data_IF_503942380990
#
_entry.id   IF_503942380990
#
_cell.length_a   1.000
_cell.length_b   1.000
_cell.length_c   1.000
_cell.angle_alpha   90.00
_cell.angle_beta   90.00
_cell.angle_gamma   90.00
#
_symmetry.space_group_name_H-M   'P 1'
#
loop_
_entity.id
_entity.type
_entity.pdbx_description
1 polymer ?
#
# COMPACT_ATOMS: atom_id res chain seq x y z
N UNK A 1 5.49 -8.67 -6.34
CA UNK A 1 3.94 -7.87 -5.80
C UNK A 1 3.94 -8.40 -4.39
N UNK A 2 4.39 -8.16 -3.24
CA UNK A 2 3.70 -7.85 -1.84
C UNK A 2 2.49 -7.90 -1.70
N UNK A 3 1.33 -8.59 -1.29
CA UNK A 3 0.01 -8.56 -1.11
C UNK A 3 0.49 -8.92 0.37
N UNK A 4 0.19 -7.35 1.04
CA UNK A 4 0.15 -7.91 2.50
C UNK A 4 -1.06 -7.91 2.63
N UNK A 5 -1.70 -9.36 3.17
CA UNK A 5 -2.35 -9.55 3.72
C UNK A 5 -1.90 -10.43 5.26
N UNK A 6 -1.92 -9.36 5.79
CA UNK A 6 -1.14 -8.92 7.37
C UNK A 6 -0.75 -10.75 7.96
N UNK A 7 0.47 -10.96 7.41
CA UNK A 7 1.10 -11.67 8.94
C UNK A 7 2.81 -12.26 8.03
N UNK A 8 3.53 -11.57 9.06
CA UNK A 8 5.34 -12.44 9.03
C UNK A 8 5.82 -11.95 9.95
N UNK A 9 6.17 -12.23 11.06
CA UNK A 9 6.57 -12.06 12.32
C UNK A 9 8.03 -11.25 12.31
N UNK A 10 7.75 -10.65 13.28
CA UNK A 10 8.98 -10.45 14.70
C UNK A 10 8.56 -9.61 15.69
N UNK A 11 8.23 -10.10 16.89
CA UNK A 11 7.14 -9.91 17.52
C UNK A 11 5.55 -10.52 18.03
N UNK A 12 5.99 -11.57 18.35
CA UNK A 12 4.56 -12.05 18.09
C UNK A 12 3.47 -10.97 19.33
N UNK A 13 2.39 -10.24 18.41
CA UNK A 13 0.94 -10.29 18.46
C UNK A 13 0.01 -10.85 18.36
N UNK A 14 -0.04 -11.80 19.09
CA UNK A 14 -0.67 -13.25 18.91
C UNK A 14 -2.44 -12.20 18.52
N UNK A 15 -2.26 -12.08 16.89
CA UNK A 15 -4.01 -12.25 16.56
C UNK A 15 -4.51 -13.24 16.84
N UNK A 16 -5.51 -13.15 17.48
CA UNK A 16 -6.25 -14.36 18.01
C UNK A 16 -7.18 -14.49 16.78
N UNK A 17 -6.94 -14.92 15.70
CA UNK A 17 -8.16 -14.63 14.60
C UNK A 17 -9.07 -15.89 14.48
N UNK A 18 -9.98 -15.77 14.89
CA UNK A 18 -11.31 -16.59 15.22
C UNK A 18 -10.98 -17.02 13.27
N UNK A 19 -10.81 -18.64 13.14
CA UNK A 19 -10.93 -19.64 11.87
C UNK A 19 -11.86 -19.51 11.68
N UNK A 20 -12.05 -18.19 11.40
CA UNK A 20 -12.95 -17.51 10.02
C UNK A 20 -12.05 -17.57 8.46
N UNK A 21 -12.06 -18.74 7.94
CA UNK A 21 -12.27 -18.45 6.21
C UNK A 21 -11.58 -17.18 6.13
N UNK A 22 -9.82 -17.60 5.63
CA UNK A 22 -9.25 -16.46 4.18
C UNK A 22 -10.35 -16.26 3.25
N UNK A 23 -11.37 -15.06 3.08
CA UNK A 23 -11.85 -15.07 1.88
C UNK A 23 -11.23 -15.31 0.60
N UNK A 24 -12.11 -16.56 0.30
CA UNK A 24 -12.16 -17.55 -0.90
C UNK A 24 -12.21 -15.99 -2.20
N UNK A 25 -10.81 -15.90 -2.32
CA UNK A 25 -11.08 -14.96 -3.54
C UNK A 25 -11.36 -15.36 -5.29
N UNK A 26 -12.70 -14.86 -5.96
CA UNK A 26 -12.83 -15.54 -7.30
C UNK A 26 -11.58 -14.92 -8.34
N UNK A 27 -10.75 -16.26 -8.41
CA UNK A 27 -9.51 -15.97 -9.33
C UNK A 27 -10.30 -15.53 -10.67
N UNK A 28 -9.70 -14.82 -11.65
CA UNK A 28 -10.37 -15.14 -13.08
C UNK A 28 -10.32 -16.54 -13.70
N UNK A 29 -11.05 -17.14 -14.30
CA UNK A 29 -10.83 -18.21 -15.52
C UNK A 29 -9.96 -18.05 -16.07
N UNK A 30 -8.70 -18.14 -15.55
CA UNK A 30 -7.48 -18.17 -16.55
C UNK A 30 -6.72 -19.30 -15.93
N UNK A 31 -6.75 -20.76 -16.78
CA UNK A 31 -5.83 -21.57 -16.50
C UNK A 31 -4.63 -21.75 -15.88
N UNK A 32 -3.63 -20.32 -16.91
CA UNK A 32 -2.67 -20.05 -16.09
C UNK A 32 -2.32 -18.75 -16.31
N UNK A 33 -2.37 -17.78 -14.79
CA UNK A 33 -2.31 -16.38 -14.63
C UNK A 33 -0.79 -15.53 -15.04
N UNK A 34 0.05 -16.20 -15.37
CA UNK A 34 1.75 -15.93 -15.57
C UNK A 34 1.41 -15.93 -17.11
N UNK A 35 0.86 -16.65 -17.90
CA UNK A 35 0.98 -16.50 -19.09
C UNK A 35 0.18 -16.30 -19.64
N UNK A 36 -1.09 -15.74 -19.10
CA UNK A 36 -1.89 -14.55 -19.36
C UNK A 36 -0.82 -12.97 -19.42
N UNK A 37 -0.82 -12.77 -18.05
CA UNK A 37 0.23 -11.82 -17.93
C UNK A 37 1.07 -11.22 -18.61
N UNK A 38 2.17 -12.45 -18.98
CA UNK A 38 3.46 -12.28 -20.02
C UNK A 38 3.15 -12.06 -21.43
N UNK A 39 1.25 -12.45 -21.70
CA UNK A 39 1.31 -11.76 -23.32
C UNK A 39 0.69 -10.50 -23.30
N UNK A 40 0.40 -10.04 -22.00
CA UNK A 40 -0.22 -8.45 -22.35
C UNK A 40 0.80 -7.87 -21.50
N UNK A 41 2.11 -7.88 -20.82
CA UNK A 41 3.01 -7.00 -20.25
C UNK A 41 4.20 -7.04 -21.65
N UNK A 42 4.82 -5.83 -21.34
CA UNK A 42 6.12 -5.77 -22.17
C UNK A 42 7.08 -6.85 -21.02
N UNK A 43 7.89 -7.25 -20.84
CA UNK A 43 9.19 -7.70 -20.43
C UNK A 43 10.55 -7.55 -20.90
N UNK A 44 10.31 -6.70 -21.56
CA UNK A 44 11.85 -6.97 -22.63
C UNK A 44 11.66 -7.51 -23.88
N UNK A 45 11.20 -9.11 -23.46
CA UNK A 45 10.96 -9.81 -24.74
C UNK A 45 9.72 -9.46 -26.07
N UNK A 46 8.58 -8.92 -25.66
CA UNK A 46 7.74 -8.52 -26.76
C UNK A 46 7.49 -7.08 -26.78
N UNK A 47 8.56 -6.36 -27.99
CA UNK A 47 8.14 -5.14 -28.34
C UNK A 47 6.37 -4.38 -28.53
N UNK A 48 5.63 -5.46 -28.58
CA UNK A 48 4.00 -5.63 -29.32
C UNK A 48 3.06 -5.88 -27.89
N UNK A 49 3.44 -5.64 -26.89
CA UNK A 49 2.62 -6.18 -25.98
C UNK A 49 2.18 -4.57 -25.67
N UNK A 50 0.56 -4.95 -25.13
CA UNK A 50 0.27 -3.83 -24.92
C UNK A 50 0.31 -3.18 -23.50
N UNK A 51 0.54 -3.72 -22.69
CA UNK A 51 1.29 -3.03 -21.32
C UNK A 51 2.90 -2.64 -21.42
N UNK A 52 2.92 -1.73 -21.48
CA UNK A 52 4.47 -1.19 -21.12
C UNK A 52 4.66 -1.17 -19.78
N UNK A 53 5.40 -1.98 -18.83
CA UNK A 53 6.02 -1.72 -18.00
C UNK A 53 6.81 -0.22 -17.93
N UNK A 54 6.11 0.68 -17.23
CA UNK A 54 7.09 2.14 -16.50
C UNK A 54 7.90 1.93 -15.78
N UNK A 55 9.21 2.16 -15.34
CA UNK A 55 10.25 1.96 -14.69
C UNK A 55 10.18 3.28 -13.28
N UNK A 56 9.46 2.46 -12.34
CA UNK A 56 9.01 2.95 -10.93
C UNK A 56 8.00 2.78 -9.60
N UNK A 57 7.66 3.04 -8.45
CA UNK A 57 7.02 3.08 -7.89
C UNK A 57 5.16 2.42 -8.45
N UNK A 58 4.99 1.31 -7.89
CA UNK A 58 3.80 0.71 -8.22
C UNK A 58 2.94 0.29 -7.15
N UNK A 59 2.26 1.12 -6.62
CA UNK A 59 1.12 1.01 -5.39
C UNK A 59 -1.06 0.74 -6.09
N UNK A 60 -1.83 0.32 -5.65
CA UNK A 60 -2.91 0.31 -5.75
C UNK A 60 -3.88 -0.15 -4.70
N UNK A 61 -4.76 0.01 -4.63
CA UNK A 61 -5.53 -0.29 -3.50
C UNK A 61 -6.84 -0.71 -4.44
N UNK A 62 -8.15 -1.33 -4.26
CA UNK A 62 -9.58 -1.22 -4.46
C UNK A 62 -10.41 -1.78 -3.24
N UNK A 63 -11.50 -1.38 -3.68
CA UNK A 63 -12.47 -2.02 -2.57
C UNK A 63 -13.48 -2.71 -3.34
N UNK A 64 -13.66 -3.89 -2.71
CA UNK A 64 -14.87 -4.37 -2.77
C UNK A 64 -15.22 -4.98 -1.79
N UNK A 65 -16.97 -6.50 -2.01
CA UNK A 65 -17.84 -6.61 -0.65
C UNK A 65 -17.39 -7.23 0.51
N UNK A 66 -16.14 -7.18 0.52
CA UNK A 66 -15.46 -7.75 1.67
C UNK A 66 -14.44 -6.96 2.52
N UNK A 67 -14.12 -6.02 2.07
CA UNK A 67 -13.12 -5.15 2.16
C UNK A 67 -12.65 -4.77 1.22
N UNK A 68 -10.72 -4.31 1.15
CA UNK A 68 -10.16 -3.49 0.94
C UNK A 68 -9.12 -4.23 0.34
N UNK A 69 -8.22 -4.49 -0.73
CA UNK A 69 -7.11 -4.61 -1.13
C UNK A 69 -6.20 -4.00 -1.52
N UNK A 70 -4.55 -4.00 -0.90
CA UNK A 70 -3.83 -3.27 -1.04
C UNK A 70 -2.46 -4.21 -1.91
N UNK A 71 -1.89 -3.23 -2.88
CA UNK A 71 -0.73 -4.28 -3.34
C UNK A 71 -0.22 -2.91 -3.91
N UNK A 72 1.36 -3.40 -3.39
CA UNK A 72 2.51 -2.75 -3.87
C UNK A 72 3.88 -3.82 -4.21
N UNK A 73 4.60 -2.31 -5.06
CA UNK A 73 6.13 -3.36 -4.91
C UNK A 73 7.45 -3.29 -3.91
N UNK A 74 8.09 -3.49 -4.19
CA UNK A 74 9.41 -3.16 -2.96
C UNK A 74 10.74 -2.86 -3.58
N UNK A 75 10.63 -2.27 -4.34
CA UNK A 75 12.29 -1.76 -5.28
C UNK A 75 11.83 -0.09 -5.01
N UNK A 76 13.38 0.62 -4.51
CA UNK A 76 13.42 1.42 -4.33
C UNK A 76 14.71 2.18 -5.62
N UNK A 77 14.49 3.28 -5.76
CA UNK A 77 15.70 3.50 -7.23
C UNK A 77 16.01 4.74 -6.59
N UNK A 78 17.39 4.78 -7.12
CA UNK A 78 17.82 6.48 -6.89
C UNK A 78 18.32 6.89 -8.26
N UNK A 79 17.45 7.19 -8.82
CA UNK A 79 18.14 7.28 -9.95
C UNK A 79 17.52 6.06 -11.22
N UNK A 80 18.75 5.70 -11.96
CA UNK A 80 18.85 4.60 -12.58
C UNK A 80 19.18 3.47 -11.72
N UNK A 81 20.23 3.86 -10.24
CA UNK A 81 20.63 2.81 -9.68
C UNK A 81 19.33 2.55 -8.63
N UNK A 82 19.33 0.94 -8.77
CA UNK A 82 18.65 -0.15 -8.03
C UNK A 82 18.87 -0.12 -6.00
N UNK A 83 18.67 0.78 -5.43
CA UNK A 83 18.77 0.93 -4.09
C UNK A 83 18.62 -0.23 -3.22
N UNK A 84 17.11 -0.78 -3.51
CA UNK A 84 16.46 -2.20 -2.57
C UNK A 84 15.75 -2.36 -3.31
N UNK A 85 15.51 -3.92 -3.51
CA UNK A 85 14.00 -4.84 -4.18
C UNK A 85 13.17 -5.27 -2.50
N UNK A 86 13.24 -4.77 -1.42
CA UNK A 86 13.31 -5.22 -0.34
C UNK A 86 12.41 -4.21 0.48
N UNK A 87 11.74 -2.71 -0.12
CA UNK A 87 11.19 -1.60 0.18
C UNK A 87 9.88 -2.07 0.78
N UNK A 88 9.68 -1.88 2.53
CA UNK A 88 8.26 -1.88 2.74
C UNK A 88 7.46 -0.53 2.06
N UNK A 89 6.31 -0.42 1.19
CA UNK A 89 5.59 0.12 1.03
C UNK A 89 4.35 0.54 0.94
N UNK A 90 3.34 -0.28 1.87
CA UNK A 90 3.21 -0.26 2.58
C UNK A 90 3.40 0.17 4.41
N UNK A 91 2.71 0.88 4.66
CA UNK A 91 2.84 2.10 5.97
C UNK A 91 1.61 2.21 7.12
N UNK A 92 1.77 0.89 8.09
CA UNK A 92 0.74 0.92 9.04
C UNK A 92 0.56 2.24 9.82
N UNK A 93 -0.32 3.00 9.74
CA UNK A 93 -0.92 4.34 10.30
C UNK A 93 -1.43 3.88 11.68
N UNK A 94 -2.30 3.00 11.71
CA UNK A 94 -2.70 2.12 12.99
C UNK A 94 -2.63 0.95 12.79
N UNK A 95 -3.93 0.29 13.60
CA UNK A 95 -4.46 -0.73 13.36
C UNK A 95 -5.97 -1.22 12.33
N UNK A 96 -6.21 -0.23 12.20
CA UNK A 96 -7.89 -0.08 11.28
C UNK A 96 -7.61 0.56 10.45
N UNK A 97 -5.71 0.94 9.48
CA UNK A 97 -5.74 1.96 8.84
C UNK A 97 -4.29 1.82 7.96
N UNK A 98 -4.22 2.01 6.85
CA UNK A 98 -3.03 1.63 5.94
C UNK A 98 -2.71 3.19 4.73
N UNK A 99 -1.62 3.61 5.04
CA UNK A 99 -1.34 3.97 3.91
C UNK A 99 -0.18 3.22 2.54
N UNK A 100 0.38 4.13 1.75
CA UNK A 100 0.78 3.50 0.86
C UNK A 100 2.03 4.53 0.07
N UNK A 101 3.18 4.18 -0.21
CA UNK A 101 4.66 5.13 -0.19
C UNK A 101 4.57 4.92 -1.85
N UNK A 102 4.64 6.41 -2.59
CA UNK A 102 4.51 6.45 -3.40
C UNK A 102 5.18 7.96 -3.87
N UNK A 103 6.12 8.34 -4.92
CA UNK A 103 7.10 9.60 -4.57
C UNK A 103 8.29 9.13 -3.53
N UNK A 104 8.57 11.06 -2.93
CA UNK A 104 9.06 10.92 -2.00
C UNK A 104 9.07 9.91 -0.77
N UNK A 105 10.28 8.98 -0.39
CA UNK A 105 10.03 7.75 0.62
C UNK A 105 10.06 8.73 2.22
N UNK A 106 11.00 9.40 2.33
CA UNK A 106 11.03 10.11 3.34
C UNK A 106 9.66 10.90 3.71
N UNK A 107 9.12 11.72 2.43
CA UNK A 107 8.13 12.24 3.14
C UNK A 107 6.84 11.43 3.24
N UNK A 108 6.50 10.38 2.23
CA UNK A 108 5.36 9.44 2.81
C UNK A 108 5.62 8.77 4.48
N UNK A 109 7.11 8.43 4.72
CA UNK A 109 6.88 7.90 5.87
C UNK A 109 7.31 8.94 7.27
N UNK A 110 7.15 9.73 6.96
CA UNK A 110 7.13 11.02 8.07
C UNK A 110 6.07 11.36 8.16
N UNK A 111 5.06 11.93 7.05
CA UNK A 111 4.16 12.56 7.04
C UNK A 111 2.80 11.11 7.98
N UNK A 112 2.58 10.08 7.22
CA UNK A 112 2.19 8.55 7.42
C UNK A 112 1.94 8.75 9.00
N UNK A 113 3.35 8.73 9.67
CA UNK A 113 3.84 8.41 11.08
C UNK A 113 2.83 9.63 12.19
N UNK A 114 3.42 10.64 11.57
CA UNK A 114 2.65 11.82 12.50
C UNK A 114 1.21 11.81 11.93
N UNK A 115 0.41 11.49 10.88
CA UNK A 115 -0.63 11.21 11.01
C UNK A 115 -1.52 10.34 12.15
N UNK A 116 -0.63 8.92 11.94
CA UNK A 116 -1.01 8.43 12.84
C UNK A 116 -0.64 8.86 14.58
N UNK A 117 0.09 9.51 14.95
CA UNK A 117 -0.02 10.14 15.85
C UNK A 117 -1.05 11.49 16.08
N UNK A 118 -1.76 11.93 15.53
CA UNK A 118 -2.83 12.66 15.56
C UNK A 118 -4.43 11.98 14.99
N UNK A 119 -4.35 10.54 14.61
CA UNK A 119 -5.50 9.83 14.66
C UNK A 119 -5.44 9.27 16.04
N UNK A 120 -4.26 9.02 16.86
CA UNK A 120 -4.15 8.47 18.17
C UNK A 120 -4.78 9.54 19.26
N UNK A 121 -4.61 10.83 18.77
CA UNK A 121 -4.66 11.83 19.94
C UNK A 121 -6.36 12.21 19.60
N UNK A 122 -6.86 12.13 18.54
CA UNK A 122 -8.27 11.92 18.61
C UNK A 122 -9.20 11.02 19.10
N UNK A 123 -8.86 9.82 19.20
CA UNK A 123 -9.27 8.54 19.39
C UNK A 123 -9.08 8.91 21.55
N UNK A 124 -7.72 9.68 21.71
CA UNK A 124 -7.76 9.73 23.24
C UNK A 124 -9.21 10.95 23.47
N UNK A 125 -9.14 11.78 22.93
CA UNK A 125 -10.00 13.00 23.12
C UNK A 125 -11.61 12.60 23.01
N UNK A 126 -11.83 11.84 22.20
CA UNK A 126 -13.08 11.81 21.98
C UNK A 126 -13.73 10.76 22.33
N UNK A 127 -12.53 9.91 22.89
CA UNK A 127 -13.10 8.61 22.72
C UNK A 127 -13.75 7.42 21.75
N UNK A 128 -13.35 8.10 20.67
CA UNK A 128 -13.65 7.59 19.53
C UNK A 128 -13.05 7.22 18.26
N UNK A 129 -12.48 6.27 17.28
CA UNK A 129 -11.60 6.13 16.69
C UNK A 129 -12.23 7.38 15.32
N UNK A 130 -11.10 7.92 14.85
CA UNK A 130 -11.29 8.79 13.84
C UNK A 130 -12.05 7.85 12.15
N UNK A 131 -12.44 8.73 11.63
CA UNK A 131 -12.90 7.95 9.84
C UNK A 131 -11.99 8.05 9.45
N UNK A 132 -11.91 7.38 8.68
CA UNK A 132 -10.86 7.28 7.22
C UNK A 132 -11.11 9.19 6.13
N UNK A 133 -12.27 9.32 6.29
CA UNK A 133 -12.37 10.28 5.44
C UNK A 133 -11.81 11.69 6.12
N UNK A 134 -11.79 12.15 7.74
CA UNK A 134 -11.10 12.81 8.64
C UNK A 134 -9.74 12.74 8.30
N UNK A 135 -8.97 11.75 8.59
CA UNK A 135 -7.78 11.14 8.81
C UNK A 135 -7.18 11.90 7.36
N UNK A 136 -7.34 11.64 6.07
CA UNK A 136 -7.32 11.96 4.81
C UNK A 136 -7.62 13.35 4.60
N UNK A 137 -8.61 14.14 5.44
CA UNK A 137 -8.38 15.56 5.17
C UNK A 137 -7.37 16.03 5.68
N UNK A 138 -7.05 15.36 7.17
CA UNK A 138 -6.13 16.17 7.80
C UNK A 138 -5.04 16.25 7.33
N UNK A 139 -4.33 15.13 6.53
CA UNK A 139 -2.96 14.69 5.63
C UNK A 139 -2.88 15.91 4.24
N UNK A 140 -4.67 15.57 3.88
CA UNK A 140 -4.54 16.54 2.41
C UNK A 140 -4.28 18.38 3.29
N UNK A 141 -4.56 18.89 4.44
CA UNK A 141 -4.35 20.14 5.01
C UNK A 141 -2.62 20.41 5.32
N UNK A 142 -2.03 19.55 5.97
CA UNK A 142 -0.99 19.66 6.21
C UNK A 142 -0.21 19.36 5.29
N UNK A 143 -0.50 18.71 4.02
CA UNK A 143 0.68 18.70 3.09
C UNK A 143 0.66 20.19 1.65
N UNK A 144 -0.66 20.59 1.93
CA UNK A 144 -1.15 21.55 1.35
C UNK A 144 -0.54 22.98 1.64
N UNK A 145 0.05 22.99 3.39
CA UNK A 145 0.53 24.21 3.60
C UNK A 145 2.04 24.53 3.60
N UNK A 146 2.63 23.06 2.89
CA UNK A 146 4.12 22.80 2.20
C UNK A 146 4.29 23.33 0.41
N UNK A 147 2.77 23.27 -0.29
CA UNK A 147 2.71 23.62 -1.17
C UNK A 147 3.97 24.26 -2.15
N UNK A 148 4.71 23.71 -2.79
CA UNK A 148 5.58 24.71 -3.62
C UNK A 148 7.07 24.22 -2.69
N UNK A 149 7.35 23.93 -1.51
CA UNK A 149 8.25 23.47 -0.86
C UNK A 149 9.16 22.23 -1.27
N UNK A 150 8.84 21.67 -2.40
CA UNK A 150 9.09 20.41 -2.53
C UNK A 150 10.17 20.22 -3.97
#
# INVERSE_FOLDING_TARGET
>A
MEALIGNTSRNQVDFNLPSKEIPEFELPATENPAAFLRAFTDDHSNSDAPIKLNHGTTTLAFKFKHGIIVAVDSRASAGSWIASQKVKKVLEINPYMLGTMAGGAADCQFWEKWLGKECRLHELRNKQRISVSAASKILANITYHYKGAG
#
